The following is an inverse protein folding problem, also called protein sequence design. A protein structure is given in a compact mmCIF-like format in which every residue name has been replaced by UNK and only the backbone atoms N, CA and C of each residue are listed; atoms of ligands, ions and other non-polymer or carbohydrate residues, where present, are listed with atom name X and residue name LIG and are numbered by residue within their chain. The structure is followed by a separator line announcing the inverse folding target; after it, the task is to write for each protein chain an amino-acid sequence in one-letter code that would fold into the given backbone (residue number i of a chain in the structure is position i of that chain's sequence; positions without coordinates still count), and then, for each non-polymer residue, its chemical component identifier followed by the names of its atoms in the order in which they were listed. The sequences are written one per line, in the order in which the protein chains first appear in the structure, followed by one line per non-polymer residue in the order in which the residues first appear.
data_IF_094856687757
#
_entry.id   IF_094856687757
#
_cell.length_a   1.000
_cell.length_b   1.000
_cell.length_c   1.000
_cell.angle_alpha   90.00
_cell.angle_beta   90.00
_cell.angle_gamma   90.00
#
_symmetry.space_group_name_H-M   'P 1'
#
loop_
_entity.id
_entity.type
_entity.pdbx_description
1 polymer ?
#
# COMPACT_ATOMS: atom_id res chain seq x y z
N UNK A 1 -18.99 -8.81 -30.80
CA UNK A 1 -18.43 -7.59 -29.28
C UNK A 1 -17.09 -8.12 -29.43
N UNK A 2 -15.91 -7.44 -30.18
CA UNK A 2 -14.97 -7.77 -29.86
C UNK A 2 -13.82 -7.04 -28.56
N UNK A 3 -12.99 -7.89 -28.12
CA UNK A 3 -12.07 -8.02 -26.85
C UNK A 3 -11.19 -7.20 -27.57
N UNK A 4 -10.25 -6.01 -26.61
CA UNK A 4 -8.83 -5.37 -27.25
C UNK A 4 -7.72 -6.63 -26.39
N UNK A 5 -7.35 -7.14 -27.39
CA UNK A 5 -6.42 -7.77 -26.62
C UNK A 5 -4.68 -7.37 -26.41
N UNK A 6 -4.49 -5.88 -26.42
CA UNK A 6 -3.68 -5.20 -26.25
C UNK A 6 -3.98 -4.67 -24.53
N UNK A 7 -4.93 -5.19 -24.30
CA UNK A 7 -5.36 -4.77 -22.52
C UNK A 7 -4.50 -6.65 -21.85
N UNK A 8 -4.25 -7.46 -23.05
CA UNK A 8 -3.55 -8.41 -22.09
C UNK A 8 -1.91 -8.59 -22.10
N UNK A 9 -1.16 -7.37 -22.50
CA UNK A 9 -0.37 -7.22 -22.69
C UNK A 9 0.24 -6.93 -21.83
N UNK A 10 0.05 -7.15 -20.36
CA UNK A 10 0.90 -6.93 -19.09
C UNK A 10 1.55 -7.76 -18.44
N UNK A 11 3.42 -6.75 -18.37
CA UNK A 11 4.55 -7.59 -17.74
C UNK A 11 4.19 -8.53 -16.67
N UNK A 12 4.95 -10.04 -17.11
CA UNK A 12 4.74 -10.98 -16.31
C UNK A 12 4.78 -10.78 -14.42
N UNK A 13 5.74 -9.77 -14.16
CA UNK A 13 5.77 -9.84 -12.81
C UNK A 13 4.65 -8.80 -12.39
N UNK A 14 3.42 -8.36 -13.14
CA UNK A 14 2.77 -7.87 -12.26
C UNK A 14 1.23 -8.76 -12.27
N UNK A 15 0.84 -9.83 -13.24
CA UNK A 15 0.07 -11.10 -12.99
C UNK A 15 0.80 -11.79 -11.94
N UNK A 16 1.60 -12.40 -12.02
CA UNK A 16 2.23 -13.21 -10.69
C UNK A 16 1.99 -12.31 -9.52
N UNK A 17 1.91 -10.83 -9.08
CA UNK A 17 1.87 -10.27 -7.75
C UNK A 17 0.62 -10.96 -7.86
N UNK A 18 -0.16 -10.37 -8.58
CA UNK A 18 -1.69 -10.35 -8.68
C UNK A 18 -2.78 -12.07 -8.20
N UNK A 19 -1.97 -12.28 -8.82
CA UNK A 19 -2.43 -14.22 -8.93
C UNK A 19 -1.97 -14.34 -7.32
N UNK A 20 -0.67 -13.86 -6.56
CA UNK A 20 -0.30 -14.49 -5.63
C UNK A 20 -1.19 -13.28 -4.35
N UNK A 21 -2.00 -12.42 -4.42
CA UNK A 21 -2.56 -11.40 -4.19
C UNK A 21 -4.44 -12.25 -3.82
N UNK A 22 -4.01 -12.77 -4.80
CA UNK A 22 -6.12 -13.60 -5.13
C UNK A 22 -5.39 -14.82 -4.30
N UNK A 23 -5.00 -15.45 -4.12
CA UNK A 23 -4.27 -16.52 -3.91
C UNK A 23 -4.15 -16.29 -1.83
N UNK A 24 -3.76 -15.58 -1.60
CA UNK A 24 -3.40 -14.94 -0.20
C UNK A 24 -4.77 -14.43 0.13
N UNK A 25 -5.23 -13.93 -0.41
CA UNK A 25 -7.05 -13.56 -0.43
C UNK A 25 -8.13 -14.81 -0.29
N UNK A 26 -7.97 -15.38 -0.89
CA UNK A 26 -8.66 -16.59 -1.13
C UNK A 26 -8.82 -17.78 0.08
N UNK A 27 -7.38 -17.80 0.93
CA UNK A 27 -6.51 -18.57 1.56
C UNK A 27 -7.10 -17.75 3.10
N UNK A 28 -7.59 -16.52 3.16
CA UNK A 28 -7.67 -15.83 4.36
C UNK A 28 -8.93 -16.25 5.52
N UNK A 29 -9.20 -17.15 6.66
CA UNK A 29 -10.11 -17.20 6.90
C UNK A 29 -10.47 -16.55 8.50
N UNK A 30 -9.81 -15.23 9.08
CA UNK A 30 -9.34 -14.21 10.04
C UNK A 30 -10.83 -13.32 9.24
N UNK A 31 -11.77 -12.63 9.54
CA UNK A 31 -12.71 -11.72 9.23
C UNK A 31 -12.40 -10.25 9.06
N UNK A 32 -11.18 -10.19 9.70
CA UNK A 32 -10.11 -9.41 9.96
C UNK A 32 -9.40 -9.02 8.35
N UNK A 33 -8.51 -10.08 8.27
CA UNK A 33 -7.73 -9.92 7.12
C UNK A 33 -8.78 -10.23 5.58
N UNK A 34 -9.75 -11.11 5.51
CA UNK A 34 -10.91 -10.92 4.64
C UNK A 34 -10.77 -9.36 4.47
N UNK A 35 -11.35 -8.29 5.39
CA UNK A 35 -11.68 -7.16 5.07
C UNK A 35 -10.55 -6.43 4.41
N UNK A 36 -9.32 -6.33 5.24
CA UNK A 36 -8.16 -5.80 4.43
C UNK A 36 -7.79 -6.03 2.67
N UNK A 37 -7.89 -7.89 2.57
CA UNK A 37 -8.00 -7.86 1.37
C UNK A 37 -9.15 -7.38 0.49
N UNK A 38 -10.54 -7.52 1.08
CA UNK A 38 -11.80 -6.40 0.04
C UNK A 38 -10.95 -5.20 0.27
N UNK A 39 -10.51 -3.86 0.96
CA UNK A 39 -10.41 -3.03 1.20
C UNK A 39 -9.17 -2.66 -0.14
N UNK A 40 -8.14 -3.28 0.19
CA UNK A 40 -6.65 -3.37 -0.85
C UNK A 40 -7.59 -3.81 -2.20
N UNK A 41 -8.25 -4.47 -2.53
CA UNK A 41 -8.80 -4.80 -3.93
C UNK A 41 -9.45 -3.87 -4.27
N UNK A 42 -10.29 -2.92 -3.39
CA UNK A 42 -11.09 -2.28 -3.84
C UNK A 42 -10.33 -0.74 -4.17
N UNK A 43 -9.07 -0.23 -3.26
CA UNK A 43 -8.59 0.65 -3.34
C UNK A 43 -7.13 0.76 -4.89
N UNK A 44 -7.40 -0.58 -5.25
CA UNK A 44 -6.78 -0.77 -6.69
C UNK A 44 -8.17 -0.63 -7.48
N UNK A 45 -9.04 -0.08 -7.66
CA UNK A 45 -9.35 0.11 -8.51
C UNK A 45 -10.14 1.07 -8.38
N UNK A 46 -10.00 1.93 -7.06
CA UNK A 46 -10.35 3.60 -6.61
C UNK A 46 -9.13 4.14 -6.31
N UNK A 47 -7.83 4.26 -7.35
CA UNK A 47 -6.72 5.38 -6.52
C UNK A 47 -7.20 6.46 -6.58
N UNK A 48 -8.19 7.35 -7.02
CA UNK A 48 -9.15 8.66 -6.21
C UNK A 48 -9.39 8.44 -4.54
N UNK A 49 -9.38 7.06 -4.39
CA UNK A 49 -9.43 7.11 -2.46
C UNK A 49 -8.43 6.99 -1.69
N UNK A 50 -7.43 6.60 -2.38
CA UNK A 50 -6.02 6.96 -1.59
C UNK A 50 -6.02 8.57 -1.34
N UNK A 51 -5.41 8.45 0.14
CA UNK A 51 -4.89 9.33 0.35
C UNK A 51 -3.60 10.04 -0.27
N UNK A 52 -3.21 10.92 -0.54
CA UNK A 52 -2.48 11.78 -0.99
C UNK A 52 -1.27 12.71 -0.18
N UNK A 53 0.18 13.00 -0.43
CA UNK A 53 0.43 14.09 0.74
C UNK A 53 -0.15 15.54 0.68
N UNK A 54 -1.13 15.60 -0.12
CA UNK A 54 -2.03 17.14 -0.28
C UNK A 54 -3.10 16.89 1.06
N UNK A 55 -3.43 15.18 1.24
CA UNK A 55 -4.31 15.72 2.20
C UNK A 55 -3.66 15.37 3.41
N UNK A 56 -2.41 15.33 3.67
CA UNK A 56 -1.87 15.38 4.81
C UNK A 56 -0.70 16.44 4.86
N UNK A 57 -1.10 18.04 4.80
CA UNK A 57 -0.13 19.16 4.82
C UNK A 57 0.52 18.90 5.85
N UNK A 58 1.89 19.21 6.07
CA UNK A 58 2.59 19.58 7.05
C UNK A 58 3.44 18.02 7.63
N UNK A 59 3.20 17.28 6.91
CA UNK A 59 2.86 15.71 7.75
C UNK A 59 4.72 15.30 7.38
N UNK A 60 4.84 15.81 6.37
CA UNK A 60 6.65 15.52 6.01
C UNK A 60 7.79 16.11 7.03
N UNK A 61 6.94 17.60 7.52
CA UNK A 61 8.06 18.47 8.30
C UNK A 61 7.90 17.81 9.94
N UNK A 62 6.68 17.42 10.24
CA UNK A 62 6.39 16.66 11.25
C UNK A 62 7.53 15.35 11.36
N UNK A 63 6.99 14.30 10.40
CA UNK A 63 8.53 12.95 10.00
C UNK A 63 9.51 13.27 10.80
N UNK A 64 9.81 14.36 9.93
CA UNK A 64 11.49 14.98 10.00
C UNK A 64 11.99 15.27 11.37
N UNK A 65 10.77 16.01 11.80
CA UNK A 65 11.14 16.53 13.27
C UNK A 65 11.56 15.68 14.61
N UNK A 66 10.20 14.37 13.90
CA UNK A 66 10.23 13.56 14.86
C UNK A 66 11.37 12.02 14.69
N UNK A 67 12.58 12.61 13.13
CA UNK A 67 13.52 11.74 13.01
C UNK A 67 14.80 12.33 14.21
N UNK A 68 14.78 13.78 13.73
CA UNK A 68 15.78 14.41 14.83
C UNK A 68 15.85 14.19 15.87
N UNK A 69 14.38 14.34 16.76
CA UNK A 69 14.39 14.01 18.21
C UNK A 69 14.62 12.54 18.60
N UNK A 70 14.31 11.66 17.88
CA UNK A 70 14.11 10.59 18.33
C UNK A 70 16.08 10.14 17.78
N UNK A 71 17.02 10.82 17.20
CA UNK A 71 18.67 11.04 16.72
C UNK A 71 19.12 11.48 18.45
N UNK A 72 19.05 12.38 18.50
CA UNK A 72 19.08 12.92 19.81
C UNK A 72 19.12 12.37 20.61
N UNK A 73 17.67 11.96 20.99
CA UNK A 73 17.34 10.84 21.88
C UNK A 73 18.44 9.64 22.81
N UNK A 74 19.03 9.47 21.13
CA UNK A 74 20.20 7.69 20.89
C UNK A 74 21.36 7.91 21.65
N UNK A 75 21.68 9.70 20.69
CA UNK A 75 22.91 10.13 20.76
C UNK A 75 23.18 10.64 22.44
N UNK A 76 22.19 10.96 23.16
CA UNK A 76 22.14 11.03 24.55
C UNK A 76 22.03 10.21 25.72
N UNK A 77 21.92 8.82 24.60
CA UNK A 77 22.11 7.70 25.80
C UNK A 77 23.12 6.31 25.44
N UNK A 78 23.77 7.30 24.27
CA UNK A 78 25.22 6.39 24.47
C UNK A 78 26.41 7.06 24.88
N UNK A 79 26.09 8.25 25.36
CA UNK A 79 27.46 9.44 26.26
C UNK A 79 26.95 9.38 27.60
#
# INVERSE_FOLDING_TARGET
MTVDLSRLDVPLPVVEADACFLAAAARATDPKDQLVYQLDAWLVRHPEACATDADYPGWAEYIAAREADNRRAREASHG
#
